data_IF_317647713290
#
_entry.id   IF_317647713290
#
_cell.length_a   1.000
_cell.length_b   1.000
_cell.length_c   1.000
_cell.angle_alpha   90.00
_cell.angle_beta   90.00
_cell.angle_gamma   90.00
#
_symmetry.space_group_name_H-M   'P 1'
#
loop_
_entity.id
_entity.type
_entity.pdbx_description
1 polymer ?
#
# COMPACT_ATOMS: atom_id res chain seq x y z
N UNK A 1 -2.44 5.44 20.53
CA UNK A 1 -2.02 4.61 19.00
C UNK A 1 -3.45 3.02 19.12
N UNK A 2 -4.49 3.93 17.97
CA UNK A 2 -5.54 2.84 18.06
C UNK A 2 -4.78 1.58 17.33
N UNK A 3 -5.75 0.36 17.21
CA UNK A 3 -5.66 -0.85 16.95
C UNK A 3 -4.55 -0.75 16.30
N UNK A 4 -3.45 -1.62 15.63
CA UNK A 4 -3.01 -1.90 13.82
C UNK A 4 -3.62 -2.32 13.32
N UNK A 5 -4.31 -3.50 13.55
CA UNK A 5 -5.63 -4.02 12.63
C UNK A 5 -6.16 -3.12 11.77
N UNK A 6 -6.48 -1.99 12.79
CA UNK A 6 -7.98 -1.36 12.49
C UNK A 6 -6.92 0.07 11.52
N UNK A 7 -5.88 0.13 12.18
CA UNK A 7 -5.54 1.41 11.38
C UNK A 7 -5.34 0.73 9.63
N UNK A 8 -4.47 -0.55 9.50
CA UNK A 8 -4.21 -0.96 8.64
C UNK A 8 -5.18 -1.45 7.62
N UNK A 9 -6.46 -2.00 8.08
CA UNK A 9 -7.77 -2.17 7.34
C UNK A 9 -7.93 -0.82 6.71
N UNK A 10 -8.47 0.05 7.45
CA UNK A 10 -8.75 1.61 6.65
C UNK A 10 -7.93 2.13 6.04
N UNK A 11 -6.55 1.86 6.02
CA UNK A 11 -5.28 2.19 4.89
C UNK A 11 -5.92 1.30 3.56
N UNK A 12 -5.73 0.42 3.68
CA UNK A 12 -6.03 -1.04 2.65
C UNK A 12 -7.35 -0.24 1.61
N UNK A 13 -8.44 -0.17 2.63
CA UNK A 13 -10.65 0.37 2.47
C UNK A 13 -10.25 1.34 1.38
N UNK A 14 -9.30 2.50 1.97
CA UNK A 14 -9.61 3.65 1.70
C UNK A 14 -8.93 3.76 0.13
N UNK A 15 -8.01 2.83 -0.10
CA UNK A 15 -6.92 2.37 -1.25
C UNK A 15 -7.83 1.96 -2.13
N UNK A 16 -8.54 0.89 -1.78
CA UNK A 16 -9.38 -0.06 -2.55
C UNK A 16 -10.66 0.95 -3.28
N UNK A 17 -11.13 2.11 -2.34
CA UNK A 17 -12.13 3.23 -2.71
C UNK A 17 -10.97 4.42 -3.52
N UNK A 18 -10.05 4.29 -3.71
CA UNK A 18 -9.60 5.21 -4.23
C UNK A 18 -9.62 6.54 -3.73
N UNK A 19 -9.91 6.52 -2.66
CA UNK A 19 -9.43 7.72 -1.24
C UNK A 19 -8.07 7.90 -1.32
N UNK A 20 -7.02 8.12 -2.49
CA UNK A 20 -5.73 8.33 -1.90
C UNK A 20 -5.18 9.56 -0.95
N UNK A 21 -6.07 10.17 -0.69
CA UNK A 21 -5.53 11.90 0.03
C UNK A 21 -5.50 10.94 1.57
N UNK A 22 -6.62 10.55 1.59
CA UNK A 22 -6.75 9.71 2.89
C UNK A 22 -5.78 8.61 3.41
N UNK A 23 -5.41 8.08 2.28
CA UNK A 23 -4.28 7.38 2.46
C UNK A 23 -2.47 7.92 2.95
N UNK A 24 -2.65 9.00 1.70
CA UNK A 24 -1.68 10.08 1.85
C UNK A 24 -1.14 10.85 3.16
N UNK A 25 -2.63 10.87 3.90
CA UNK A 25 -2.89 11.92 5.26
C UNK A 25 -2.33 11.07 6.59
N UNK A 26 -1.56 9.74 6.18
CA UNK A 26 -1.30 8.84 7.16
C UNK A 26 0.11 8.26 7.18
N UNK A 27 0.59 9.10 6.23
CA UNK A 27 2.51 8.92 5.88
C UNK A 27 3.10 10.15 6.36
N UNK A 28 4.39 10.11 6.70
CA UNK A 28 5.02 10.66 7.21
C UNK A 28 5.16 11.88 5.64
N UNK A 29 6.00 13.22 5.99
CA UNK A 29 6.41 14.00 4.70
C UNK A 29 6.98 13.71 4.14
N UNK A 30 8.31 12.55 4.69
CA UNK A 30 9.41 12.30 4.13
C UNK A 30 8.89 11.09 3.59
N UNK A 31 8.02 10.37 3.58
CA UNK A 31 7.53 8.97 3.36
C UNK A 31 8.51 8.50 2.02
N UNK A 32 8.44 7.04 2.19
CA UNK A 32 9.65 6.27 1.18
C UNK A 32 9.08 5.28 1.05
N UNK A 33 8.32 4.68 -0.32
CA UNK A 33 6.93 4.31 -0.93
C UNK A 33 7.61 3.41 -2.00
N UNK A 34 8.14 1.94 -1.51
CA UNK A 34 7.99 1.11 -3.21
C UNK A 34 6.90 1.21 -4.46
N UNK A 35 7.91 1.40 -5.51
CA UNK A 35 7.28 1.30 -7.12
C UNK A 35 7.32 0.43 -7.12
N UNK A 36 5.85 -0.39 -6.85
CA UNK A 36 6.03 -1.77 -7.53
C UNK A 36 5.41 -2.16 -9.29
N UNK A 37 5.22 -0.60 -9.85
CA UNK A 37 5.68 -0.99 -11.04
C UNK A 37 6.80 -0.72 -12.01
N UNK A 38 7.83 -0.19 -11.44
CA UNK A 38 9.40 0.35 -12.24
C UNK A 38 10.32 -0.15 -11.37
N UNK A 39 10.08 -0.62 -9.96
CA UNK A 39 10.93 -0.72 -9.12
C UNK A 39 11.60 0.59 -8.47
N UNK A 40 12.29 0.54 -7.16
CA UNK A 40 13.12 1.24 -6.40
C UNK A 40 12.17 2.08 -5.83
N UNK A 41 12.15 3.03 -5.30
CA UNK A 41 10.87 4.07 -4.51
C UNK A 41 10.67 5.33 -5.13
N UNK A 42 9.38 5.88 -4.55
CA UNK A 42 9.43 7.32 -4.78
C UNK A 42 9.05 7.91 -2.95
N UNK A 43 9.26 9.37 -3.25
CA UNK A 43 9.58 9.94 -1.89
C UNK A 43 8.56 11.01 -1.77
N UNK A 44 7.98 10.85 -0.69
CA UNK A 44 7.29 12.16 -0.36
C UNK A 44 6.04 12.34 -0.78
N UNK A 45 5.16 12.90 -0.03
CA UNK A 45 3.30 12.90 -0.74
C UNK A 45 2.98 13.46 -1.80
N UNK A 46 3.55 14.31 -2.55
CA UNK A 46 3.66 14.28 -4.12
C UNK A 46 4.41 13.95 -5.13
N UNK A 47 5.39 12.27 -4.99
CA UNK A 47 5.82 11.68 -5.73
C UNK A 47 4.67 9.56 -5.68
N UNK A 48 4.20 10.35 -4.39
CA UNK A 48 3.55 8.65 -3.99
C UNK A 48 2.02 8.99 -4.86
N UNK A 49 1.48 10.40 -4.34
CA UNK A 49 0.08 10.79 -5.76
C UNK A 49 0.66 10.40 -6.81
N UNK A 50 0.72 11.39 -7.12
CA UNK A 50 1.88 11.43 -8.79
C UNK A 50 2.15 9.47 -9.02
N UNK A 51 2.45 8.68 -8.69
CA UNK A 51 2.31 7.20 -8.94
C UNK A 51 1.42 6.44 -8.76
N UNK A 52 0.18 6.88 -8.03
CA UNK A 52 -1.33 6.14 -7.82
C UNK A 52 -1.64 6.78 -8.94
N UNK A 53 -1.70 7.64 -9.29
CA UNK A 53 -2.61 8.63 -10.52
C UNK A 53 -2.33 7.79 -11.63
N UNK A 54 -0.95 7.50 -11.80
CA UNK A 54 -0.52 6.56 -13.06
C UNK A 54 -0.47 5.58 -13.06
N UNK A 55 -0.58 4.29 -11.79
CA UNK A 55 -1.27 3.24 -11.59
C UNK A 55 -2.71 3.31 -12.15
N UNK A 56 -3.39 4.00 -11.40
CA UNK A 56 -4.75 4.04 -11.74
C UNK A 56 -5.38 3.89 -13.03
N UNK A 57 -4.07 4.90 -13.62
CA UNK A 57 -4.44 4.93 -15.37
C UNK A 57 -4.09 3.98 -15.96
N UNK A 58 -3.63 2.95 -15.55
CA UNK A 58 -2.84 1.72 -16.10
C UNK A 58 -3.77 0.95 -15.66
N UNK A 59 -4.35 0.57 -14.53
CA UNK A 59 -4.67 -1.20 -14.17
C UNK A 59 -5.43 -0.62 -13.26
N UNK A 60 -6.50 -1.58 -12.92
CA UNK A 60 -7.36 -1.79 -11.59
C UNK A 60 -6.65 -2.50 -10.17
N UNK A 61 -6.05 -2.19 -9.43
CA UNK A 61 -5.97 -2.72 -8.22
C UNK A 61 -6.12 -2.92 -7.68
N UNK A 62 -6.98 -4.14 -6.81
CA UNK A 62 -7.65 -4.30 -5.62
C UNK A 62 -6.58 -5.01 -4.50
N UNK A 63 -6.02 -4.28 -3.23
CA UNK A 63 -5.64 -5.12 -2.25
C UNK A 63 -6.55 -5.61 -0.49
N UNK A 64 -6.49 -6.89 -0.71
CA UNK A 64 -7.35 -7.30 1.00
C UNK A 64 -6.29 -7.94 1.80
N UNK A 65 -6.12 -6.96 2.93
CA UNK A 65 -5.27 -8.02 4.30
C UNK A 65 -5.79 -8.92 4.55
N UNK A 66 -5.01 -9.72 4.16
CA UNK A 66 -5.54 -11.17 4.55
C UNK A 66 -4.85 -11.49 6.32
N UNK A 67 -3.90 -11.03 6.57
CA UNK A 67 -3.24 -11.12 7.50
C UNK A 67 -2.17 -9.99 8.20
N UNK A 68 -2.45 -9.52 9.49
CA UNK A 68 -1.96 -8.43 10.07
C UNK A 68 -0.70 -8.56 11.57
N UNK A 69 0.78 -8.83 11.55
CA UNK A 69 1.30 -9.26 11.81
C UNK A 69 2.09 -7.64 12.41
N UNK A 70 2.82 -7.77 14.09
CA UNK A 70 3.31 -6.80 14.36
C UNK A 70 5.10 -7.49 14.71
N UNK A 71 5.85 -7.31 13.79
CA UNK A 71 7.40 -7.89 14.08
C UNK A 71 8.50 -6.74 14.37
N UNK A 72 8.52 -6.88 15.59
CA UNK A 72 9.80 -5.46 16.32
C UNK A 72 9.52 -3.97 15.74
N UNK A 73 8.09 -3.89 16.06
CA UNK A 73 7.81 -2.42 15.21
C UNK A 73 7.71 -2.28 13.68
N UNK A 74 7.49 -3.49 13.05
CA UNK A 74 7.42 -3.29 11.78
C UNK A 74 5.88 -4.08 11.21
N UNK A 75 5.16 -3.28 10.56
CA UNK A 75 3.73 -4.26 10.58
C UNK A 75 4.34 -5.02 9.68
N UNK A 76 3.55 -6.22 9.52
CA UNK A 76 3.83 -6.90 7.77
C UNK A 76 2.53 -7.69 7.55
N UNK A 77 2.10 -7.28 6.92
CA UNK A 77 0.83 -8.03 6.73
C UNK A 77 0.55 -8.38 5.19
N UNK A 78 0.25 -9.67 5.45
CA UNK A 78 -0.07 -10.27 4.14
C UNK A 78 -1.28 -9.89 3.36
N UNK A 79 -1.39 -9.70 1.94
CA UNK A 79 -2.15 -8.99 1.34
C UNK A 79 -2.88 -9.77 0.10
N UNK A 80 -3.99 -10.40 -0.14
CA UNK A 80 -4.43 -10.48 -1.29
C UNK A 80 -4.91 -9.33 -2.48
N UNK A 81 -3.74 -9.61 -3.30
CA UNK A 81 -3.35 -8.33 -4.21
C UNK A 81 -4.22 -9.57 -6.11
N UNK A 82 -5.07 -8.13 -6.12
CA UNK A 82 -6.08 -8.82 -7.63
C UNK A 82 -5.86 -7.50 -8.60
N UNK A 83 -5.14 -7.83 -9.58
CA UNK A 83 -5.03 -6.85 -10.76
C UNK A 83 -5.41 -6.85 -11.60
N UNK A 84 -6.92 -6.01 -12.18
CA UNK A 84 -7.27 -5.96 -13.97
C UNK A 84 -6.44 -4.85 -14.67
N UNK A 85 -6.64 -5.45 -15.91
CA UNK A 85 -6.53 -4.08 -16.60
C UNK A 85 -7.25 -2.80 -17.23
N UNK A 86 -7.64 -1.72 -17.26
CA UNK A 86 -8.80 -0.63 -17.36
C UNK A 86 -10.00 -1.72 -18.18
N UNK A 87 -10.33 -2.70 -18.98
CA UNK A 87 -11.24 -3.57 -19.45
C UNK A 87 -11.61 -4.69 -19.28
N UNK A 88 -11.05 -5.04 -17.76
CA UNK A 88 -11.60 -6.22 -17.04
C UNK A 88 -10.63 -7.08 -16.83
N UNK A 89 -9.74 -7.25 -17.53
CA UNK A 89 -8.85 -8.47 -17.98
C UNK A 89 -7.93 -8.42 -16.75
N UNK A 90 -8.13 -9.68 -15.81
CA UNK A 90 -7.25 -10.30 -15.03
C UNK A 90 -5.79 -10.36 -15.42
N UNK A 91 -4.96 -10.04 -14.56
CA UNK A 91 -3.86 -9.77 -14.77
C UNK A 91 -2.60 -10.09 -13.66
N UNK A 92 -3.37 -9.86 -12.55
CA UNK A 92 -2.43 -10.49 -11.37
C UNK A 92 -3.86 -11.27 -10.60
N UNK A 93 -3.33 -12.17 -9.68
CA UNK A 93 -4.46 -12.53 -8.49
C UNK A 93 -2.98 -13.62 -7.25
N UNK A 94 -3.07 -13.05 -6.54
CA UNK A 94 -1.52 -13.43 -6.10
C UNK A 94 -1.62 -12.80 -4.67
N UNK A 95 -0.63 -13.62 -3.34
CA UNK A 95 -0.92 -12.97 -2.04
C UNK A 95 0.58 -12.49 -2.20
N UNK A 96 0.78 -10.94 -1.47
CA UNK A 96 2.13 -10.78 -1.54
C UNK A 96 2.58 -10.59 0.23
N UNK A 97 3.70 -10.02 0.50
CA UNK A 97 3.85 -9.43 1.53
C UNK A 97 4.15 -7.77 1.74
N UNK A 98 3.83 -7.10 2.47
CA UNK A 98 3.73 -5.46 2.43
C UNK A 98 4.49 -5.68 3.89
N UNK A 99 5.45 -4.71 3.58
CA UNK A 99 6.34 -4.02 4.92
C UNK A 99 6.23 -2.40 5.23
N UNK A 100 5.43 -2.31 6.65
CA UNK A 100 5.14 -0.91 6.54
C UNK A 100 5.55 -0.35 8.35
N UNK A 101 7.15 0.45 8.04
CA UNK A 101 7.32 1.25 9.31
C UNK A 101 7.06 2.65 9.21
N UNK A 102 6.66 2.47 11.22
CA UNK A 102 5.60 3.71 11.37
C UNK A 102 6.46 4.58 11.80
N UNK A 103 6.35 5.90 12.40
CA UNK A 103 7.08 6.88 12.75
C UNK A 103 6.05 7.96 13.49
N UNK A 104 6.07 7.86 14.54
CA UNK A 104 4.78 9.17 15.16
C UNK A 104 3.37 8.84 14.93
N UNK A 105 3.38 7.32 14.86
CA UNK A 105 1.87 6.67 14.46
C UNK A 105 1.59 6.99 12.69
N UNK A 106 2.43 7.39 12.11
CA UNK A 106 2.23 7.66 10.46
C UNK A 106 3.22 6.27 9.79
N UNK A 107 2.47 6.40 8.36
CA UNK A 107 3.55 5.17 7.57
C UNK A 107 4.67 6.51 7.23
N UNK A 108 6.02 5.81 7.48
CA UNK A 108 7.20 6.41 7.31
C UNK A 108 7.89 5.76 5.94
N UNK A 109 7.96 4.28 5.65
CA UNK A 109 8.56 3.41 4.77
C UNK A 109 8.00 2.11 4.69
N UNK A 110 7.45 1.76 2.85
CA UNK A 110 6.59 1.03 2.78
C UNK A 110 7.26 0.11 1.82
N UNK A 111 7.65 -1.50 2.42
CA UNK A 111 8.43 -2.32 1.02
C UNK A 111 7.35 -3.33 0.78
N UNK A 112 8.09 -4.00 -0.58
CA UNK A 112 7.23 -5.17 -0.77
C UNK A 112 8.10 -6.43 -0.66
N UNK A 113 6.98 -7.26 0.06
CA UNK A 113 8.08 -8.22 -0.04
C UNK A 113 7.67 -9.53 -1.08
N UNK A 114 8.65 -10.65 -0.90
CA UNK A 114 8.46 -12.12 -1.85
C UNK A 114 6.69 -11.92 -1.96
N UNK A 115 6.91 -12.22 -3.37
CA UNK A 115 5.24 -13.30 -3.80
C UNK A 115 5.22 -14.72 -3.03
N UNK A 116 3.75 -14.80 -2.12
CA UNK A 116 3.76 -16.15 -2.51
C UNK A 116 2.65 -17.04 -3.15
#
# INVERSE_FOLDING_TARGET
MEDLKSFFKNIYQNFNDRKIELVIDNMTDDVQWANGMDGGYVYGHDEVRQYWIRQFGLINSNVTPVQIDDENGVAKIKVHQVVHDLKGNLLADEIVTHFFYLRNEKIARFDIGDKR
#
